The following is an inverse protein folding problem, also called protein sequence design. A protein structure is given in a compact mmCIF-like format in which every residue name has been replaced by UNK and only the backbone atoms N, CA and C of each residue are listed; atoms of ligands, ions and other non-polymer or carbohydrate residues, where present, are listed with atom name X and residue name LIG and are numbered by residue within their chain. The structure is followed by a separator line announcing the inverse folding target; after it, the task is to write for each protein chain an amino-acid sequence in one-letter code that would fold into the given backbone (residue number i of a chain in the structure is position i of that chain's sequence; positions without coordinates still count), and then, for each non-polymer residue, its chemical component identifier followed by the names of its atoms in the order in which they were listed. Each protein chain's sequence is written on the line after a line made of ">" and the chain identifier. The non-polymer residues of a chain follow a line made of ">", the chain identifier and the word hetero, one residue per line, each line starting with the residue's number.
data_IF_677894435449
#
_entry.id   IF_677894435449
#
_cell.length_a   1.000
_cell.length_b   1.000
_cell.length_c   1.000
_cell.angle_alpha   90.00
_cell.angle_beta   90.00
_cell.angle_gamma   90.00
#
_symmetry.space_group_name_H-M   'P 1'
#
loop_
_entity.id
_entity.type
_entity.pdbx_description
1 polymer ?
#
# COMPACT_ATOMS: atom_id res chain seq x y z
N UNK A 1 -25.57 -9.72 2.72
CA UNK A 1 -26.29 -10.60 1.40
C UNK A 1 -27.42 -10.24 1.11
N UNK A 2 -28.69 -10.33 2.61
CA UNK A 2 -29.89 -10.11 2.16
C UNK A 2 -30.31 -8.57 1.23
N UNK A 3 -29.73 -7.49 1.85
CA UNK A 3 -29.65 -6.34 1.13
C UNK A 3 -29.43 -6.59 -0.47
N UNK A 4 -28.36 -7.51 -1.23
CA UNK A 4 -28.15 -7.69 -2.53
C UNK A 4 -29.32 -8.42 -3.04
N UNK A 5 -30.03 -9.69 -2.30
CA UNK A 5 -31.08 -10.34 -2.77
C UNK A 5 -32.24 -10.35 -2.35
N UNK A 6 -32.28 -8.58 -2.22
CA UNK A 6 -34.03 -7.77 -2.01
C UNK A 6 -33.74 -6.91 -3.44
N UNK A 7 -32.29 -6.68 -3.94
CA UNK A 7 -32.31 -5.88 -4.83
C UNK A 7 -32.06 -6.63 -6.77
N UNK A 8 -31.62 -7.79 -6.48
CA UNK A 8 -31.55 -8.87 -7.44
C UNK A 8 -32.34 -8.93 -8.57
N UNK A 9 -34.12 -8.08 -8.65
CA UNK A 9 -35.19 -8.10 -9.42
C UNK A 9 -34.73 -6.81 -10.21
N UNK A 10 -34.37 -5.47 -9.60
CA UNK A 10 -34.59 -4.12 -9.78
C UNK A 10 -32.95 -3.85 -10.10
N UNK A 11 -32.13 -5.25 -10.52
CA UNK A 11 -30.48 -4.91 -10.91
C UNK A 11 -30.47 -5.18 -12.37
N UNK A 12 -31.59 -5.94 -13.05
CA UNK A 12 -31.59 -6.23 -14.92
C UNK A 12 -31.16 -4.93 -15.31
N UNK A 13 -31.43 -3.46 -15.03
CA UNK A 13 -31.27 -2.26 -15.69
C UNK A 13 -30.13 -1.82 -15.63
N UNK A 14 -29.45 -0.98 -16.55
CA UNK A 14 -28.03 -0.03 -15.81
C UNK A 14 -28.92 0.82 -14.65
N UNK A 15 -27.82 1.29 -14.00
CA UNK A 15 -27.52 2.42 -13.04
C UNK A 15 -26.99 4.10 -13.91
N UNK A 16 -27.29 4.86 -13.38
CA UNK A 16 -26.89 6.01 -13.59
C UNK A 16 -25.07 6.01 -14.14
N UNK A 17 -24.59 6.94 -13.98
CA UNK A 17 -22.68 5.82 -14.72
C UNK A 17 -22.25 5.89 -13.66
N UNK A 18 -22.19 7.64 -12.29
CA UNK A 18 -21.69 7.82 -11.27
C UNK A 18 -22.53 6.79 -10.05
N UNK A 19 -22.83 5.92 -10.68
CA UNK A 19 -23.97 4.90 -9.89
C UNK A 19 -25.20 5.15 -8.78
N UNK A 20 -25.91 4.38 -8.22
CA UNK A 20 -27.30 4.13 -7.68
C UNK A 20 -27.73 5.41 -6.59
N UNK A 21 -28.24 6.38 -6.57
CA UNK A 21 -28.20 7.77 -6.05
C UNK A 21 -28.17 7.23 -3.94
N UNK A 22 -29.13 6.11 -3.89
CA UNK A 22 -28.70 5.69 -2.48
C UNK A 22 -27.49 5.56 -2.21
N UNK A 23 -27.12 4.51 -2.94
CA UNK A 23 -25.71 4.30 -2.32
C UNK A 23 -24.59 5.15 -2.30
N UNK A 24 -24.92 6.24 -3.45
CA UNK A 24 -23.91 7.33 -3.27
C UNK A 24 -23.60 7.96 -1.83
N UNK A 25 -25.71 8.56 -1.50
CA UNK A 25 -25.92 9.28 -0.54
C UNK A 25 -25.16 8.57 0.66
N UNK A 26 -25.42 6.85 0.62
CA UNK A 26 -24.50 6.13 1.76
C UNK A 26 -23.12 6.38 2.14
N UNK A 27 -22.47 6.35 1.15
CA UNK A 27 -21.15 7.26 1.00
C UNK A 27 -20.80 8.65 1.23
N UNK A 28 -21.07 9.29 0.74
CA UNK A 28 -21.45 10.53 1.62
C UNK A 28 -21.27 11.14 2.61
N UNK A 29 -22.89 10.41 3.36
CA UNK A 29 -23.02 10.54 4.57
C UNK A 29 -21.93 9.64 5.42
N UNK A 30 -20.90 8.50 5.19
CA UNK A 30 -20.39 7.79 5.73
C UNK A 30 -19.08 8.91 6.06
N UNK A 31 -18.70 9.85 5.02
CA UNK A 31 -17.92 10.98 4.83
C UNK A 31 -17.91 11.91 5.92
N UNK A 32 -19.25 12.26 5.96
CA UNK A 32 -19.82 13.68 6.86
C UNK A 32 -19.42 12.73 8.22
N UNK A 33 -19.64 11.70 8.16
CA UNK A 33 -19.58 11.18 9.99
C UNK A 33 -17.75 11.03 10.35
N UNK A 34 -16.92 10.90 9.29
CA UNK A 34 -15.82 11.56 9.36
C UNK A 34 -15.23 12.84 9.20
N UNK A 35 -16.20 13.44 9.06
CA UNK A 35 -16.26 15.05 9.24
C UNK A 35 -15.57 15.45 7.99
N UNK A 36 -16.01 14.99 7.00
CA UNK A 36 -16.09 15.91 5.76
C UNK A 36 -17.46 16.14 5.66
N UNK A 37 -18.04 17.58 5.88
CA UNK A 37 -18.97 17.71 5.78
C UNK A 37 -19.47 18.25 4.63
N UNK A 38 -18.67 18.44 3.48
CA UNK A 38 -19.01 19.20 2.34
C UNK A 38 -19.23 18.04 1.27
N UNK A 39 -19.26 16.94 1.64
CA UNK A 39 -19.46 15.70 0.85
C UNK A 39 -21.20 15.46 0.68
N UNK A 40 -21.13 15.66 -0.73
CA UNK A 40 -22.67 15.33 -1.46
C UNK A 40 -22.67 14.29 -2.07
N UNK A 41 -23.46 13.63 -2.38
CA UNK A 41 -23.95 12.75 -3.04
C UNK A 41 -23.07 12.60 -4.77
N UNK A 42 -23.93 13.99 -5.19
CA UNK A 42 -22.75 14.05 -6.60
C UNK A 42 -21.45 14.24 -6.38
N UNK A 43 -20.95 14.07 -5.51
CA UNK A 43 -19.42 14.00 -5.63
C UNK A 43 -19.03 13.15 -5.40
N UNK A 44 -19.58 11.57 -5.36
CA UNK A 44 -19.10 10.41 -5.15
C UNK A 44 -19.50 9.90 -6.44
N UNK A 45 -18.46 8.40 -7.18
CA UNK A 45 -18.51 7.96 -8.27
C UNK A 45 -18.49 6.72 -7.39
N UNK A 46 -19.36 5.35 -7.59
CA UNK A 46 -19.64 4.06 -7.57
C UNK A 46 -17.89 3.53 -8.88
N UNK A 47 -17.70 2.45 -8.26
CA UNK A 47 -16.90 1.32 -9.27
C UNK A 47 -16.52 -0.03 -9.20
N UNK A 48 -16.22 -0.49 -10.07
CA UNK A 48 -16.12 -2.32 -9.62
C UNK A 48 -15.11 -2.19 -8.73
N UNK A 49 -14.73 -1.78 -7.90
CA UNK A 49 -13.45 -2.14 -6.74
C UNK A 49 -12.77 -0.38 -7.37
N UNK A 50 -12.02 -0.11 -5.84
CA UNK A 50 -10.91 0.85 -5.99
C UNK A 50 -9.84 0.57 -7.31
N UNK A 51 -9.65 -0.80 -8.13
CA UNK A 51 -8.93 -1.25 -9.14
C UNK A 51 -9.40 -0.51 -10.02
N UNK A 52 -10.83 -0.77 -10.48
CA UNK A 52 -11.71 0.80 -11.76
C UNK A 52 -11.23 2.16 -11.79
N UNK A 53 -11.62 2.72 -10.52
CA UNK A 53 -11.89 3.65 -10.26
C UNK A 53 -10.09 4.33 -10.32
N UNK A 54 -8.86 4.11 -9.54
CA UNK A 54 -7.73 4.28 -10.03
C UNK A 54 -7.75 4.55 -11.45
N UNK A 55 -7.38 3.65 -12.23
CA UNK A 55 -7.08 3.92 -13.70
C UNK A 55 -7.84 4.98 -13.91
N UNK A 56 -9.30 4.86 -14.04
CA UNK A 56 -10.54 5.72 -14.86
C UNK A 56 -9.97 6.98 -13.79
N UNK A 57 -9.66 7.56 -12.81
CA UNK A 57 -8.96 8.57 -12.26
C UNK A 57 -7.68 9.61 -12.96
N UNK A 58 -7.00 8.02 -13.23
CA UNK A 58 -5.36 8.44 -13.57
C UNK A 58 -5.88 9.23 -15.50
N UNK A 59 -6.95 8.20 -16.32
CA UNK A 59 -6.90 8.50 -17.91
C UNK A 59 -7.50 9.91 -18.29
N UNK A 60 -8.63 10.20 -17.00
CA UNK A 60 -9.36 11.75 -16.62
C UNK A 60 -7.85 13.04 -16.59
N UNK A 61 -7.15 12.22 -15.93
CA UNK A 61 -6.07 13.36 -15.40
C UNK A 61 -4.54 13.95 -16.29
N UNK A 62 -4.22 13.00 -17.24
CA UNK A 62 -3.02 12.75 -17.51
C UNK A 62 -2.62 12.71 -19.24
N UNK A 63 -2.04 13.55 -19.51
CA UNK A 63 -1.60 13.20 -21.04
C UNK A 63 -0.37 12.82 -20.86
N UNK A 64 0.14 12.60 -22.50
CA UNK A 64 1.50 11.96 -22.40
C UNK A 64 2.41 12.65 -21.48
N UNK A 65 3.53 12.19 -20.74
CA UNK A 65 4.63 12.46 -20.04
C UNK A 65 4.48 12.67 -18.87
N UNK A 66 2.96 13.21 -18.59
CA UNK A 66 2.37 13.81 -17.40
C UNK A 66 2.74 12.56 -16.11
N UNK A 67 3.23 13.25 -14.91
CA UNK A 67 3.77 12.86 -13.91
C UNK A 67 3.07 12.34 -12.62
N UNK A 68 2.90 11.56 -11.91
CA UNK A 68 2.05 11.06 -10.77
C UNK A 68 3.31 10.70 -9.71
N UNK A 69 3.31 11.55 -8.51
CA UNK A 69 4.22 11.07 -7.41
C UNK A 69 3.62 9.88 -6.83
N UNK A 70 4.19 8.67 -6.70
CA UNK A 70 3.57 7.57 -6.23
C UNK A 70 4.59 7.26 -4.44
N UNK A 71 4.58 6.89 -3.39
CA UNK A 71 4.58 6.01 -2.56
C UNK A 71 5.53 5.22 -2.97
N UNK A 72 7.27 4.88 -2.12
CA UNK A 72 7.73 3.72 -2.59
C UNK A 72 8.03 3.20 -0.81
N UNK A 73 7.24 2.19 -0.24
CA UNK A 73 6.49 0.77 -1.13
C UNK A 73 5.24 1.51 -1.44
N UNK A 74 4.67 0.78 -2.68
CA UNK A 74 3.30 1.18 -3.04
C UNK A 74 2.73 -0.31 -3.46
N UNK A 75 1.47 0.10 -3.84
CA UNK A 75 0.39 -1.24 -3.94
C UNK A 75 0.66 -0.89 -5.63
N UNK A 76 0.72 -1.96 -6.42
CA UNK A 76 1.01 -1.64 -8.08
C UNK A 76 -0.08 -1.10 -8.78
N UNK A 77 -1.37 -1.40 -8.30
CA UNK A 77 -2.31 -0.45 -9.14
C UNK A 77 -2.17 1.11 -8.93
N UNK A 78 -1.42 2.10 -8.52
CA UNK A 78 -0.94 3.36 -8.76
C UNK A 78 0.06 3.28 -9.37
N UNK A 79 0.96 2.59 -9.35
CA UNK A 79 2.35 2.31 -10.37
C UNK A 79 2.09 1.88 -11.96
N UNK A 80 1.01 0.59 -12.21
CA UNK A 80 0.82 0.31 -13.30
C UNK A 80 -0.47 1.09 -14.28
N UNK A 81 -1.49 1.92 -13.97
CA UNK A 81 -2.47 2.49 -14.49
C UNK A 81 -1.81 3.73 -14.68
N UNK A 82 -0.53 4.76 -14.01
CA UNK A 82 -0.15 5.50 -14.96
C UNK A 82 0.49 5.36 -15.83
N UNK A 83 1.47 4.51 -16.19
CA UNK A 83 1.87 3.70 -17.06
C UNK A 83 1.22 3.40 -18.54
N UNK A 84 -0.04 2.97 -17.93
CA UNK A 84 -1.07 2.64 -19.34
C UNK A 84 -1.73 3.71 -19.87
N UNK A 85 -1.93 4.96 -18.50
CA UNK A 85 -2.24 6.28 -19.40
C UNK A 85 -1.55 6.91 -20.33
N UNK A 86 0.05 6.45 -20.48
CA UNK A 86 0.73 7.49 -20.75
C UNK A 86 1.82 8.16 -20.34
N UNK A 87 1.09 8.60 -18.74
CA UNK A 87 1.89 8.83 -17.74
C UNK A 87 3.33 8.11 -17.04
N UNK A 88 4.47 8.99 -16.46
CA UNK A 88 5.49 8.72 -15.86
C UNK A 88 4.97 8.67 -14.24
N UNK A 89 5.28 7.16 -13.49
CA UNK A 89 5.22 7.49 -12.10
C UNK A 89 6.46 8.09 -11.40
N UNK A 90 6.77 9.24 -10.51
CA UNK A 90 8.08 9.46 -10.00
C UNK A 90 7.49 8.52 -8.04
N UNK A 91 8.32 8.17 -8.10
CA UNK A 91 8.31 7.31 -6.89
C UNK A 91 9.13 8.13 -5.77
N UNK A 92 8.43 8.54 -4.66
CA UNK A 92 8.84 9.02 -3.72
C UNK A 92 9.24 8.44 -1.98
N UNK A 93 10.37 8.10 -1.88
CA UNK A 93 10.58 7.09 -0.86
C UNK A 93 9.78 6.94 0.62
N UNK A 94 9.10 6.22 1.41
CA UNK A 94 9.09 5.92 2.58
C UNK A 94 9.99 5.45 3.53
N UNK A 95 10.50 5.82 4.58
CA UNK A 95 11.87 5.73 5.08
C UNK A 95 11.45 4.65 6.24
N UNK A 96 11.75 3.36 6.18
CA UNK A 96 11.86 2.35 7.01
C UNK A 96 12.37 2.43 8.64
N UNK A 97 13.32 3.89 8.83
CA UNK A 97 14.28 4.31 9.43
C UNK A 97 13.05 5.07 10.51
N UNK A 98 11.93 5.84 9.47
CA UNK A 98 11.20 6.80 10.08
C UNK A 98 9.77 6.15 10.53
N UNK A 99 9.57 4.97 10.49
CA UNK A 99 8.36 3.87 10.87
C UNK A 99 7.78 4.17 9.12
N UNK A 100 8.24 4.33 8.22
CA UNK A 100 7.89 3.76 6.77
C UNK A 100 6.83 5.36 6.36
N UNK A 101 7.38 6.59 7.28
CA UNK A 101 6.51 8.07 6.82
C UNK A 101 7.60 8.11 5.48
N UNK A 102 6.74 9.32 4.68
CA UNK A 102 7.76 9.96 3.60
C UNK A 102 8.04 11.16 4.49
N UNK A 103 8.80 11.76 3.86
CA UNK A 103 9.91 13.14 4.12
C UNK A 103 8.76 14.05 3.23
N UNK A 104 8.00 15.45 3.57
CA UNK A 104 7.34 16.32 2.78
C UNK A 104 8.32 17.29 1.64
N UNK A 105 9.54 17.34 2.54
CA UNK A 105 10.67 17.76 2.10
C UNK A 105 10.98 17.36 0.33
N UNK A 106 11.29 16.18 0.37
CA UNK A 106 11.84 15.08 -0.38
C UNK A 106 10.82 14.76 -1.82
N UNK A 107 9.27 14.70 -1.32
CA UNK A 107 8.64 15.06 -1.94
C UNK A 107 8.02 16.16 -2.90
N UNK A 108 8.41 17.67 -2.24
CA UNK A 108 8.56 18.61 -2.69
C UNK A 108 9.82 18.36 -3.79
N UNK A 109 10.94 18.14 -3.93
CA UNK A 109 12.14 18.54 -4.61
C UNK A 109 11.63 17.67 -5.77
N UNK A 110 10.74 16.54 -5.68
CA UNK A 110 10.50 15.57 -6.95
C UNK A 110 9.50 16.38 -7.94
N UNK A 111 8.41 17.38 -7.35
CA UNK A 111 7.69 18.12 -8.20
C UNK A 111 8.39 18.93 -9.62
N UNK A 112 7.97 18.94 -10.61
CA UNK A 112 7.99 18.82 -11.81
C UNK A 112 6.82 20.02 -12.32
N UNK A 113 7.23 20.80 -13.60
CA UNK A 113 6.24 21.38 -14.45
C UNK A 113 4.78 20.18 -14.79
N UNK A 114 5.72 18.90 -15.45
CA UNK A 114 4.74 17.92 -15.81
C UNK A 114 4.13 17.24 -14.82
N UNK A 115 4.36 17.54 -13.26
CA UNK A 115 3.69 16.98 -12.59
C UNK A 115 2.04 17.04 -12.15
N UNK A 116 1.40 16.38 -11.91
CA UNK A 116 -0.54 16.50 -12.44
C UNK A 116 -1.03 16.21 -10.96
N UNK A 117 -0.38 14.67 -9.95
CA UNK A 117 -1.07 14.40 -8.53
C UNK A 117 -0.18 13.93 -7.81
N UNK A 118 -0.65 13.51 -6.64
CA UNK A 118 0.17 13.37 -5.40
C UNK A 118 -0.43 12.27 -5.17
N UNK A 119 -0.08 10.71 -5.16
CA UNK A 119 -0.68 9.13 -4.14
C UNK A 119 -0.69 9.14 -2.65
N UNK A 120 -1.52 9.39 -2.28
CA UNK A 120 -1.39 8.76 -0.67
C UNK A 120 -1.59 7.72 -0.42
N UNK A 121 -1.45 6.91 0.36
CA UNK A 121 -1.53 5.47 0.65
C UNK A 121 -2.13 5.26 2.21
N UNK A 122 -2.67 5.52 2.73
CA UNK A 122 -2.91 6.00 4.12
C UNK A 122 -4.18 4.85 4.81
N UNK A 123 -4.21 4.22 5.50
CA UNK A 123 -2.65 3.67 5.84
C UNK A 123 -2.07 2.41 4.79
N UNK A 124 -0.90 2.31 4.77
CA UNK A 124 -0.16 2.02 3.53
C UNK A 124 0.13 0.35 3.11
N UNK A 125 -0.26 0.08 2.03
CA UNK A 125 -0.04 -1.43 1.41
C UNK A 125 1.33 -1.10 0.86
N UNK A 126 2.87 -1.85 1.59
CA UNK A 126 2.60 -3.06 2.00
C UNK A 126 3.06 -2.36 3.85
N UNK A 127 3.47 -1.71 4.10
CA UNK A 127 3.94 -1.29 5.55
C UNK A 127 2.99 -1.49 6.44
N UNK A 128 1.88 -0.97 6.25
CA UNK A 128 0.53 -1.02 7.39
C UNK A 128 1.41 0.29 8.43
N UNK A 129 2.15 1.29 7.53
CA UNK A 129 1.74 2.44 8.29
C UNK A 129 1.38 3.44 8.37
N UNK A 130 0.63 4.01 9.38
CA UNK A 130 -0.35 5.42 9.26
C UNK A 130 0.45 7.00 9.33
N UNK A 131 0.26 7.12 8.29
CA UNK A 131 1.12 8.65 8.34
C UNK A 131 0.36 9.70 9.36
N UNK A 132 1.19 10.33 10.24
CA UNK A 132 0.73 11.03 11.25
C UNK A 132 -0.16 12.65 10.60
N UNK A 133 -0.71 13.09 10.84
CA UNK A 133 -1.47 14.58 10.65
C UNK A 133 0.15 15.68 9.79
N UNK A 134 1.08 15.88 10.52
CA UNK A 134 1.93 16.68 10.19
C UNK A 134 2.78 16.41 8.39
N UNK A 135 2.47 14.79 8.53
CA UNK A 135 3.08 14.38 6.97
C UNK A 135 1.87 15.01 6.01
N UNK A 136 0.70 14.48 6.61
CA UNK A 136 -0.19 14.50 5.59
C UNK A 136 -0.50 16.08 5.03
N UNK A 137 -0.07 16.89 6.21
CA UNK A 137 -0.32 18.38 6.33
C UNK A 137 0.45 18.97 5.05
N UNK A 138 1.76 18.71 5.56
CA UNK A 138 3.12 19.15 4.35
C UNK A 138 3.06 18.68 2.99
N UNK A 139 2.01 17.03 2.62
CA UNK A 139 1.62 17.07 1.39
C UNK A 139 0.50 17.85 0.78
N UNK A 140 -0.19 18.00 1.52
CA UNK A 140 -1.45 19.03 1.18
C UNK A 140 -0.64 20.65 1.19
N UNK A 141 0.30 21.11 1.92
CA UNK A 141 0.55 22.16 1.25
C UNK A 141 1.60 22.07 -0.14
N UNK A 142 2.28 20.97 0.00
CA UNK A 142 2.71 20.97 -1.58
C UNK A 142 1.62 21.04 -2.67
N UNK A 143 0.85 19.93 -2.58
CA UNK A 143 -0.19 19.95 -3.39
C UNK A 143 -0.80 21.70 -4.03
N UNK A 144 -1.18 22.29 -2.39
CA UNK A 144 -1.86 23.45 -2.60
C UNK A 144 -0.46 24.55 -3.62
N UNK A 145 0.17 24.63 -3.28
CA UNK A 145 1.60 25.49 -3.82
C UNK A 145 1.93 24.91 -5.20
N UNK A 146 1.28 23.67 -5.64
CA UNK A 146 1.73 23.43 -6.96
C UNK A 146 0.57 23.10 -7.99
N UNK A 147 -0.68 23.32 -7.15
CA UNK A 147 -1.85 22.78 -8.23
C UNK A 147 -2.01 21.41 -8.73
N UNK A 148 -1.49 20.45 -7.76
CA UNK A 148 -1.91 19.01 -7.91
C UNK A 148 -2.90 18.87 -7.62
N UNK A 149 -3.75 17.47 -8.06
CA UNK A 149 -4.33 17.10 -7.77
C UNK A 149 -3.92 15.88 -6.16
N UNK A 150 -4.69 15.28 -5.04
CA UNK A 150 -4.48 14.72 -4.02
C UNK A 150 -5.51 13.39 -4.71
N UNK A 151 -4.51 11.95 -4.47
CA UNK A 151 -5.16 10.85 -4.63
C UNK A 151 -5.33 9.96 -3.59
N UNK A 152 -6.29 9.39 -2.59
CA UNK A 152 -5.98 9.57 -1.57
C UNK A 152 -6.23 8.18 -0.90
N UNK A 153 -5.81 6.97 -0.86
CA UNK A 153 -6.14 5.70 -1.23
C UNK A 153 -6.18 5.20 0.37
N UNK A 154 -7.68 5.12 0.81
CA UNK A 154 -7.93 5.16 2.26
C UNK A 154 -8.69 3.89 2.32
N UNK A 155 -8.20 2.76 1.90
CA UNK A 155 -9.29 1.40 1.65
C UNK A 155 -8.91 0.69 3.23
N UNK A 156 -7.99 0.98 3.77
CA UNK A 156 -7.55 0.55 4.98
C UNK A 156 -7.71 1.53 6.16
N UNK A 157 -8.77 2.87 6.20
CA UNK A 157 -8.75 3.69 7.02
C UNK A 157 -9.29 3.06 8.42
N UNK A 158 -10.40 2.51 7.90
CA UNK A 158 -10.58 1.42 9.35
C UNK A 158 -10.30 -0.02 9.88
N UNK A 159 -8.62 -0.08 9.82
CA UNK A 159 -7.81 -1.03 9.86
C UNK A 159 -6.99 -0.39 10.76
N UNK A 160 -7.43 -0.06 12.33
CA UNK A 160 -6.66 0.55 13.15
C UNK A 160 -6.19 0.32 14.26
N UNK A 161 -4.49 -0.49 14.73
CA UNK A 161 -4.52 -0.93 15.76
C UNK A 161 -3.61 0.00 17.11
N UNK A 162 -3.89 -0.26 18.16
CA UNK A 162 -3.39 0.22 19.40
C UNK A 162 -4.15 1.41 19.26
N UNK A 163 -4.04 3.12 20.19
CA UNK A 163 -4.54 4.16 19.96
C UNK A 163 -4.07 4.88 18.72
N UNK A 164 -3.65 4.11 17.50
CA UNK A 164 -3.59 5.11 16.18
C UNK A 164 -4.66 5.64 15.69
N UNK A 165 -4.83 6.61 14.98
CA UNK A 165 -6.18 7.31 14.45
C UNK A 165 -5.54 7.53 13.28
N UNK A 166 -6.51 7.54 11.98
CA UNK A 166 -7.00 7.46 10.59
C UNK A 166 -6.90 8.84 10.55
N UNK A 167 -6.27 10.37 9.83
CA UNK A 167 -6.84 11.27 9.52
C UNK A 167 -7.00 11.24 8.36
N UNK A 168 -8.60 11.26 7.46
CA UNK A 168 -8.56 11.72 6.21
C UNK A 168 -7.87 12.90 5.46
N UNK A 169 -7.18 12.45 4.39
CA UNK A 169 -6.23 13.92 3.66
C UNK A 169 -6.80 14.73 3.32
N UNK A 170 -8.10 14.36 2.79
CA UNK A 170 -8.76 15.91 2.69
C UNK A 170 -9.34 16.93 3.78
N UNK A 171 -9.32 15.75 4.84
CA UNK A 171 -8.92 17.24 5.99
C UNK A 171 -8.13 17.93 6.19
N UNK A 172 -6.78 17.72 5.65
CA UNK A 172 -5.74 18.50 5.40
C UNK A 172 -5.53 19.13 4.32
N UNK A 173 -6.56 18.82 3.47
CA UNK A 173 -6.50 19.93 1.95
C UNK A 173 -8.04 20.44 1.64
N UNK A 174 -8.89 20.99 2.55
CA UNK A 174 -10.09 21.36 2.40
C UNK A 174 -10.77 21.96 1.03
N UNK A 175 -9.06 22.79 0.26
CA UNK A 175 -8.97 23.68 -0.95
C UNK A 175 -8.38 23.20 -1.58
N UNK A 176 -8.00 22.10 -1.98
CA UNK A 176 -7.06 21.51 -2.94
C UNK A 176 -8.14 20.36 -3.40
N UNK A 177 -8.03 19.79 -4.93
CA UNK A 177 -8.66 18.83 -5.18
C UNK A 177 -8.25 17.40 -4.67
N UNK A 178 -9.04 16.16 -4.31
CA UNK A 178 -8.85 15.32 -3.69
C UNK A 178 -10.24 14.53 -3.98
N UNK A 179 -9.12 13.21 -4.24
CA UNK A 179 -9.96 12.01 -4.82
C UNK A 179 -9.61 11.02 -3.44
N UNK A 180 -10.51 10.69 -2.94
CA UNK A 180 -10.75 9.41 -1.42
C UNK A 180 -11.50 7.93 -1.87
N UNK A 181 -10.35 7.66 -2.23
CA UNK A 181 -10.77 5.97 -2.36
C UNK A 181 -10.81 5.38 -1.53
N UNK A 182 -12.26 4.11 -1.60
CA UNK A 182 -12.52 3.52 -0.53
C UNK A 182 -13.59 2.29 -1.20
N UNK A 183 -13.91 1.40 -0.17
CA UNK A 183 -15.02 0.13 -0.63
C UNK A 183 -15.09 -0.62 0.06
N UNK A 184 -15.88 -1.66 -0.26
CA UNK A 184 -16.41 -2.70 0.57
C UNK A 184 -15.14 -3.93 0.65
N UNK A 185 -14.41 -3.93 -0.34
CA UNK A 185 -13.31 -5.28 -0.22
C UNK A 185 -12.79 -5.47 0.67
N UNK A 186 -12.54 -4.40 2.08
CA UNK A 186 -11.50 -4.59 2.44
C UNK A 186 -12.12 -4.39 3.88
N UNK A 187 -13.04 -3.46 4.51
CA UNK A 187 -13.89 -2.61 5.24
C UNK A 187 -15.24 -3.88 5.67
N UNK A 188 -15.51 -4.02 4.70
CA UNK A 188 -16.57 -5.45 5.04
C UNK A 188 -16.44 -6.78 4.62
N UNK A 189 -14.99 -6.96 4.54
CA UNK A 189 -14.34 -8.32 4.17
C UNK A 189 -15.50 -9.55 3.00
N UNK A 190 -15.83 -8.48 1.64
CA UNK A 190 -16.68 -9.11 0.69
C UNK A 190 -15.86 -8.24 -0.82
N UNK A 191 -14.39 -8.79 -1.12
CA UNK A 191 -13.83 -8.32 -2.54
C UNK A 191 -14.14 -8.76 -3.87
N UNK A 192 -14.86 -9.94 -3.33
CA UNK A 192 -15.83 -10.26 -4.60
C UNK A 192 -16.91 -9.69 -4.95
N UNK A 193 -17.37 -8.81 -4.18
CA UNK A 193 -18.58 -8.25 -4.91
C UNK A 193 -18.16 -7.04 -5.52
N UNK A 194 -16.88 -6.67 -5.69
CA UNK A 194 -16.26 -5.41 -6.61
C UNK A 194 -16.94 -4.38 -6.34
N UNK A 195 -16.86 -3.92 -5.80
CA UNK A 195 -17.75 -2.39 -5.24
C UNK A 195 -16.69 -1.76 -4.28
N UNK A 196 -15.95 -0.22 -5.41
CA UNK A 196 -15.47 0.50 -4.46
C UNK A 196 -16.21 1.67 -5.04
N UNK A 197 -15.35 2.90 -4.47
CA UNK A 197 -16.07 4.24 -4.49
C UNK A 197 -14.80 5.48 -4.78
N UNK A 198 -15.15 6.67 -5.26
CA UNK A 198 -13.91 7.85 -5.13
C UNK A 198 -14.64 8.85 -4.55
N UNK A 199 -14.80 9.63 -3.67
CA UNK A 199 -15.57 10.76 -3.27
C UNK A 199 -14.38 12.06 -3.38
N UNK A 200 -15.05 13.14 -4.30
CA UNK A 200 -14.24 14.53 -4.85
C UNK A 200 -14.69 15.70 -3.73
N UNK A 201 -13.53 15.96 -2.84
CA UNK A 201 -13.23 17.38 -2.15
C UNK A 201 -12.57 17.62 -2.34
N UNK A 202 -12.34 19.52 -2.15
CA UNK A 202 -12.03 20.55 -2.31
C UNK A 202 -12.50 21.25 -3.21
N UNK A 203 -11.68 22.28 -3.67
CA UNK A 203 -11.96 23.10 -5.04
C UNK A 203 -12.34 22.64 -5.95
N UNK A 204 -13.88 22.59 -6.52
CA UNK A 204 -13.80 22.32 -8.17
C UNK A 204 -13.66 23.49 -9.39
N UNK A 205 -13.38 24.83 -8.71
CA UNK A 205 -12.94 25.70 -9.77
C UNK A 205 -11.73 25.00 -10.83
N UNK A 206 -11.06 25.05 -10.01
CA UNK A 206 -9.80 24.32 -11.14
C UNK A 206 -9.69 22.86 -11.41
N UNK A 207 -10.70 22.34 -10.56
CA UNK A 207 -11.02 20.76 -11.22
C UNK A 207 -11.77 20.51 -12.41
N UNK A 208 -12.66 21.42 -12.59
CA UNK A 208 -13.63 21.39 -13.44
C UNK A 208 -13.38 20.29 -14.67
N UNK A 209 -12.54 20.57 -15.51
CA UNK A 209 -12.35 19.80 -16.40
C UNK A 209 -12.42 18.94 -16.37
N UNK A 210 -11.24 18.56 -14.95
CA UNK A 210 -11.35 17.35 -14.61
C UNK A 210 -11.93 15.93 -14.27
N UNK A 211 -13.44 17.16 -13.33
CA UNK A 211 -14.83 16.46 -13.69
C UNK A 211 -15.32 15.77 -14.45
N UNK A 212 -15.13 16.86 -15.44
CA UNK A 212 -16.23 16.93 -16.86
C UNK A 212 -15.53 15.15 -17.78
N UNK A 213 -13.80 15.46 -17.63
CA UNK A 213 -13.49 13.69 -17.79
C UNK A 213 -14.02 12.65 -17.11
N UNK A 214 -13.82 12.80 -15.68
CA UNK A 214 -14.03 11.70 -14.62
C UNK A 214 -15.79 11.54 -15.44
N UNK A 215 -16.71 12.39 -15.58
CA UNK A 215 -17.94 12.07 -15.55
C UNK A 215 -18.07 11.42 -17.31
N UNK A 216 -17.27 11.85 -17.98
CA UNK A 216 -17.67 11.34 -19.38
C UNK A 216 -16.53 9.69 -19.36
N UNK A 217 -15.99 9.33 -18.80
CA UNK A 217 -15.06 8.16 -18.11
C UNK A 217 -16.01 6.91 -17.96
N UNK A 218 -16.66 7.44 -16.99
CA UNK A 218 -17.38 7.08 -16.21
C UNK A 218 -19.22 6.49 -17.12
N UNK A 219 -19.17 7.25 -17.93
CA UNK A 219 -20.63 7.35 -19.18
C UNK A 219 -20.07 6.09 -20.14
N UNK A 220 -18.68 6.48 -20.76
CA UNK A 220 -18.05 5.13 -21.44
C UNK A 220 -18.69 3.79 -21.20
N UNK A 221 -18.21 3.80 -19.62
CA UNK A 221 -18.38 2.27 -19.09
C UNK A 221 -19.88 1.69 -18.80
N UNK A 222 -20.54 2.85 -19.27
CA UNK A 222 -22.09 2.93 -18.58
C UNK A 222 -22.35 2.35 -17.06
N UNK A 223 -22.10 1.96 -16.36
CA UNK A 223 -22.42 1.94 -14.87
C UNK A 223 -21.35 1.00 -14.02
N UNK A 224 -21.02 1.11 -12.94
CA UNK A 224 -20.71 -0.11 -12.02
C UNK A 224 -21.83 -1.53 -11.98
N UNK A 225 -21.36 -2.22 -11.61
CA UNK A 225 -22.25 -3.50 -10.93
C UNK A 225 -23.13 -3.38 -10.18
N UNK A 226 -24.67 -3.22 -11.07
CA UNK A 226 -25.93 -2.76 -10.14
C UNK A 226 -25.81 -3.36 -9.03
N UNK A 227 -26.07 -5.20 -9.09
CA UNK A 227 -26.43 -5.62 -7.58
C UNK A 227 -25.56 -5.71 -6.52
N UNK A 228 -24.32 -5.37 -6.80
CA UNK A 228 -23.36 -4.84 -5.90
C UNK A 228 -23.38 -3.42 -5.28
N UNK A 229 -24.25 -2.88 -5.65
CA UNK A 229 -24.39 -1.46 -5.39
C UNK A 229 -25.35 -1.42 -3.95
N UNK A 230 -26.37 -2.53 -4.07
CA UNK A 230 -27.72 -2.65 -3.01
C UNK A 230 -26.78 -3.04 -1.63
N UNK A 231 -25.72 -3.29 -1.86
CA UNK A 231 -24.74 -3.61 -0.08
C UNK A 231 -24.39 -2.47 0.16
N UNK A 232 -23.97 -0.96 -0.66
CA UNK A 232 -22.91 -0.18 -0.04
C UNK A 232 -23.42 0.03 1.09
N UNK A 233 -25.08 0.94 1.56
CA UNK A 233 -25.87 1.43 2.63
C UNK A 233 -25.92 0.04 3.58
N UNK A 234 -26.12 -1.03 3.28
CA UNK A 234 -26.23 -1.87 4.74
C UNK A 234 -24.58 -2.57 5.28
N UNK A 235 -23.51 -1.89 4.55
CA UNK A 235 -22.40 -2.62 4.27
C UNK A 235 -21.81 -0.94 5.49
N UNK A 236 -21.97 -0.13 5.06
CA UNK A 236 -21.71 1.12 5.87
C UNK A 236 -22.28 1.01 6.91
N UNK A 237 -23.51 0.62 7.47
CA UNK A 237 -23.64 0.39 9.21
C UNK A 237 -23.07 -0.11 9.78
N UNK A 238 -22.31 -0.95 9.50
CA UNK A 238 -22.12 -2.31 9.85
C UNK A 238 -20.29 -2.31 10.19
N UNK A 239 -20.20 -1.92 11.64
CA UNK A 239 -18.79 -1.62 11.87
C UNK A 239 -18.34 -2.87 12.88
N UNK A 240 -17.81 -3.93 12.53
CA UNK A 240 -16.83 -4.89 13.00
C UNK A 240 -15.51 -4.64 12.91
N UNK A 241 -15.03 -3.98 12.18
CA UNK A 241 -13.69 -3.85 12.32
C UNK A 241 -13.06 -3.23 13.17
N UNK A 242 -13.38 -2.36 14.04
CA UNK A 242 -12.96 -1.50 15.19
C UNK A 242 -12.83 -2.93 16.26
N UNK A 243 -13.94 -3.92 16.27
CA UNK A 243 -13.72 -4.83 17.01
C UNK A 243 -12.63 -5.83 16.96
N UNK A 244 -12.29 -6.33 15.40
CA UNK A 244 -11.11 -6.83 14.98
C UNK A 244 -9.94 -6.84 15.40
N UNK A 245 -9.44 -4.97 15.48
CA UNK A 245 -8.08 -4.47 15.58
C UNK A 245 -8.31 -4.11 16.99
N UNK A 246 -9.29 -4.19 17.72
CA UNK A 246 -9.30 -3.32 19.29
C UNK A 246 -8.32 -4.35 20.18
N UNK A 247 -7.23 -4.22 20.91
CA UNK A 247 -6.51 -4.60 21.58
C UNK A 247 -7.07 -6.02 22.57
N UNK A 248 -6.99 -6.73 22.20
CA UNK A 248 -7.28 -8.26 22.21
C UNK A 248 -8.06 -9.10 21.02
N UNK A 249 -8.83 -7.92 20.19
CA UNK A 249 -9.11 -8.34 18.81
C UNK A 249 -8.32 -9.37 18.01
N UNK A 250 -8.86 -10.09 17.26
CA UNK A 250 -8.39 -11.15 16.48
C UNK A 250 -6.72 -11.08 15.78
N UNK A 251 -7.69 -9.33 14.90
CA UNK A 251 -6.54 -9.15 14.03
C UNK A 251 -5.10 -8.89 15.00
N UNK A 252 -5.95 -7.72 15.97
CA UNK A 252 -4.37 -7.37 16.86
C UNK A 252 -3.51 -8.33 17.24
N UNK A 253 -4.40 -9.31 18.21
CA UNK A 253 -3.55 -10.52 18.32
C UNK A 253 -2.79 -11.33 17.74
N UNK A 254 -3.40 -11.44 16.01
CA UNK A 254 -2.58 -12.09 15.13
C UNK A 254 -1.25 -11.28 14.22
N UNK A 255 -1.61 -9.83 14.52
CA UNK A 255 -0.48 -9.14 14.29
C UNK A 255 0.78 -8.80 15.43
N UNK A 256 0.38 -8.80 16.21
CA UNK A 256 1.23 -8.84 17.14
C UNK A 256 2.21 -10.15 17.44
N UNK A 257 1.27 -11.50 16.66
CA UNK A 257 1.99 -12.65 17.43
C UNK A 257 2.96 -12.89 16.16
N UNK A 258 2.76 -12.57 15.01
CA UNK A 258 3.45 -12.23 13.53
C UNK A 258 4.24 -11.11 14.00
N UNK A 259 4.39 -10.76 14.46
CA UNK A 259 5.55 -9.45 14.57
C UNK A 259 6.73 -10.00 15.56
N UNK A 260 6.31 -10.85 16.56
CA UNK A 260 6.81 -11.64 17.54
C UNK A 260 8.22 -12.78 17.18
N UNK A 261 7.15 -13.41 16.49
CA UNK A 261 7.68 -14.60 15.54
C UNK A 261 9.00 -13.73 14.77
N UNK A 262 8.84 -12.93 14.10
CA UNK A 262 9.88 -12.54 12.68
C UNK A 262 10.81 -12.04 13.67
N UNK A 263 10.91 -11.32 14.88
CA UNK A 263 11.88 -10.78 15.78
C UNK A 263 12.41 -11.66 16.44
N UNK A 264 11.79 -12.88 16.91
CA UNK A 264 12.63 -14.31 17.05
C UNK A 264 14.17 -14.57 16.25
N UNK A 265 13.58 -14.24 14.69
CA UNK A 265 14.72 -14.62 13.66
C UNK A 265 15.26 -13.91 13.71
N UNK A 266 16.94 -14.25 13.86
CA UNK A 266 18.25 -13.36 13.81
C UNK A 266 18.26 -13.05 11.99
N UNK A 267 18.43 -11.64 12.21
CA UNK A 267 18.63 -10.54 10.90
C UNK A 267 17.43 -10.29 9.90
N UNK A 268 16.25 -10.49 10.73
CA UNK A 268 15.21 -10.16 10.01
C UNK A 268 14.26 -9.33 11.18
N UNK A 269 13.84 -7.71 10.57
CA UNK A 269 13.69 -7.04 11.23
C UNK A 269 12.43 -6.72 11.19
N UNK A 270 11.06 -5.88 11.78
CA UNK A 270 9.72 -5.46 10.97
C UNK A 270 9.46 -4.32 12.02
N UNK A 271 8.86 -3.11 10.86
CA UNK A 271 8.47 -1.72 11.89
C UNK A 271 6.85 -2.64 11.80
N UNK A 272 6.38 -2.60 13.40
CA UNK A 272 5.14 -3.09 13.80
C UNK A 272 3.99 -2.24 13.28
N UNK A 273 3.29 -3.40 12.40
CA UNK A 273 2.30 -2.11 11.77
C UNK A 273 1.08 -1.35 12.63
N UNK A 274 0.54 -0.34 12.41
CA UNK A 274 0.15 0.49 12.47
C UNK A 274 -1.55 0.71 12.07
N UNK A 275 -1.83 0.15 11.01
CA UNK A 275 -2.78 -0.04 10.26
C UNK A 275 -2.72 -1.41 9.26
N UNK A 276 -3.59 -1.24 8.62
CA UNK A 276 -4.01 -2.44 7.86
C UNK A 276 -3.82 -3.90 8.08
N UNK A 277 -3.28 -4.72 7.33
CA UNK A 277 -3.45 -6.15 7.89
C UNK A 277 -2.03 -6.88 7.38
N UNK A 278 -0.92 -5.98 6.77
CA UNK A 278 0.28 -6.67 6.42
C UNK A 278 1.34 -6.33 7.77
N UNK A 279 2.55 -7.00 7.45
CA UNK A 279 3.95 -7.13 8.12
C UNK A 279 4.75 -7.01 6.42
N UNK A 280 5.92 -6.04 7.02
CA UNK A 280 6.67 -6.52 5.85
C UNK A 280 8.27 -6.37 6.39
N UNK A 281 8.60 -7.63 6.85
CA UNK A 281 9.64 -7.80 6.85
C UNK A 281 10.65 -7.72 6.14
N UNK A 282 11.99 -6.97 6.64
CA UNK A 282 13.27 -6.99 5.91
C UNK A 282 14.07 -8.09 6.14
N UNK A 283 14.75 -8.60 5.83
CA UNK A 283 16.36 -9.45 5.68
C UNK A 283 17.29 -9.12 5.80
N UNK A 284 18.34 -9.18 6.65
CA UNK A 284 19.49 -7.88 6.96
C UNK A 284 20.44 -8.68 5.66
N UNK A 285 20.63 -7.55 4.96
CA UNK A 285 21.75 -8.34 3.52
C UNK A 285 22.66 -8.71 4.04
N UNK A 286 23.56 -9.62 3.29
CA UNK A 286 24.77 -10.34 3.83
C UNK A 286 25.08 -10.98 4.90
N UNK A 287 23.93 -10.94 5.85
CA UNK A 287 23.40 -12.18 6.78
C UNK A 287 23.52 -14.02 6.24
N UNK A 288 22.67 -13.92 5.15
CA UNK A 288 22.42 -15.08 4.76
C UNK A 288 22.71 -14.44 2.91
N UNK A 289 22.44 -16.34 2.34
CA UNK A 289 22.92 -16.22 1.04
C UNK A 289 21.48 -16.33 0.67
N UNK A 290 21.57 -14.94 -0.17
CA UNK A 290 20.08 -14.83 -0.95
C UNK A 290 20.37 -14.67 -2.23
N UNK A 291 19.70 -14.39 -3.04
CA UNK A 291 19.06 -13.90 -4.08
C UNK A 291 18.48 -12.49 -4.04
N UNK A 292 18.12 -11.94 -5.53
CA UNK A 292 17.28 -11.03 -5.32
C UNK A 292 15.84 -11.40 -4.28
N UNK A 293 14.73 -10.36 -4.72
CA UNK A 293 13.28 -10.33 -3.80
C UNK A 293 12.96 -11.78 -4.35
N UNK A 294 12.88 -11.36 -5.49
CA UNK A 294 12.17 -12.70 -6.49
C UNK A 294 12.40 -13.68 -6.47
N UNK A 295 14.30 -14.45 -6.93
CA UNK A 295 14.81 -15.49 -5.91
C UNK A 295 14.05 -16.10 -4.98
N UNK A 296 14.25 -15.04 -3.99
CA UNK A 296 14.03 -15.50 -2.79
C UNK A 296 12.55 -15.63 -2.40
N UNK A 297 11.31 -14.98 -2.71
CA UNK A 297 9.84 -15.80 -2.86
C UNK A 297 10.25 -16.57 -3.26
N UNK A 298 10.39 -17.02 -4.68
CA UNK A 298 10.70 -18.20 -5.61
C UNK A 298 11.06 -19.58 -4.54
N UNK A 299 12.02 -19.30 -4.31
CA UNK A 299 12.89 -20.51 -3.46
C UNK A 299 11.92 -20.76 -2.07
N UNK A 300 11.59 -19.83 -1.59
CA UNK A 300 10.12 -19.86 -0.31
C UNK A 300 9.38 -20.88 -0.91
N UNK A 301 8.68 -20.54 -1.78
CA UNK A 301 7.81 -21.18 -2.50
C UNK A 301 8.09 -23.04 -2.64
N UNK A 302 9.22 -23.35 -3.20
CA UNK A 302 9.36 -24.06 -3.73
C UNK A 302 10.24 -24.73 -2.63
N UNK A 303 10.94 -24.61 -1.90
CA UNK A 303 11.99 -25.76 -0.74
C UNK A 303 10.72 -25.87 0.21
N UNK A 304 10.05 -24.30 0.52
CA UNK A 304 9.03 -24.48 1.96
C UNK A 304 7.89 -24.79 1.59
N UNK A 305 7.24 -24.66 0.50
CA UNK A 305 5.50 -24.27 0.42
C UNK A 305 5.17 -23.03 0.86
N UNK A 306 5.99 -21.99 1.29
CA UNK A 306 5.89 -20.82 1.74
C UNK A 306 5.76 -19.35 0.64
N UNK A 307 4.54 -19.11 0.00
CA UNK A 307 4.18 -17.93 -0.99
C UNK A 307 4.34 -16.35 0.02
N UNK A 308 4.97 -15.85 -0.48
CA UNK A 308 4.96 -14.40 0.44
C UNK A 308 5.64 -13.80 -0.95
N UNK A 309 5.18 -12.43 -0.97
CA UNK A 309 5.15 -11.23 -1.93
C UNK A 309 6.45 -10.78 -2.17
N UNK A 310 6.88 -11.20 -2.61
CA UNK A 310 8.77 -10.23 -2.88
C UNK A 310 8.51 -8.63 -2.65
N UNK A 311 9.44 -7.83 -2.14
CA UNK A 311 9.37 -6.24 -2.08
C UNK A 311 9.80 -5.54 -3.65
N UNK A 312 10.35 -6.50 -4.02
CA UNK A 312 10.73 -5.64 -5.58
C UNK A 312 9.41 -5.82 -6.32
N UNK A 313 8.37 -6.35 -5.83
CA UNK A 313 7.22 -5.89 -6.84
C UNK A 313 5.95 -4.86 -6.00
N UNK A 314 6.45 -3.90 -5.48
CA UNK A 314 5.57 -3.60 -4.33
C UNK A 314 6.27 -1.98 -4.22
N UNK A 315 7.01 -1.83 -5.57
CA UNK A 315 7.79 -0.33 -6.01
C UNK A 315 9.53 -0.60 -5.81
N UNK A 316 10.42 0.39 -5.63
CA UNK A 316 11.66 1.05 -5.05
C UNK A 316 11.78 0.97 -4.12
N UNK A 317 12.03 -0.35 -3.70
CA UNK A 317 12.68 -0.42 -2.06
C UNK A 317 13.38 -1.42 -2.11
N UNK A 318 14.43 -1.01 -1.18
CA UNK A 318 15.47 -1.47 -0.51
C UNK A 318 15.06 -3.45 -0.83
N UNK A 319 16.55 -4.23 -0.95
CA UNK A 319 16.40 -5.39 -1.27
C UNK A 319 16.44 -6.26 0.00
N UNK A 320 15.94 -7.38 0.07
CA UNK A 320 15.17 -8.34 1.47
C UNK A 320 13.98 -8.31 2.02
N UNK A 321 12.87 -7.43 1.12
CA UNK A 321 11.85 -7.36 1.94
C UNK A 321 10.84 -7.91 1.33
N UNK A 322 9.66 -8.61 2.43
CA UNK A 322 8.97 -9.61 1.65
C UNK A 322 7.56 -9.01 2.36
N UNK A 323 6.64 -9.21 1.97
CA UNK A 323 5.19 -8.64 2.80
C UNK A 323 4.32 -9.98 2.90
N UNK A 324 4.29 -10.13 3.92
CA UNK A 324 3.48 -10.80 4.61
C UNK A 324 1.19 -10.57 5.24
N UNK A 325 0.86 -11.55 5.54
CA UNK A 325 -0.38 -10.88 5.97
C UNK A 325 -0.55 -11.73 7.05
N UNK A 326 -1.52 -10.72 7.76
CA UNK A 326 -1.80 -11.09 9.45
C UNK A 326 -3.66 -11.51 9.15
N UNK A 327 -4.19 -12.29 7.77
CA UNK A 327 -5.14 -12.85 8.20
C UNK A 327 -5.31 -14.42 8.52
N UNK A 328 -4.39 -14.83 8.31
CA UNK A 328 -4.50 -16.70 8.51
C UNK A 328 -4.87 -16.59 10.52
N UNK A 329 -4.92 -17.58 10.78
CA UNK A 329 -5.19 -18.00 12.48
C UNK A 329 -4.04 -18.17 12.79
N UNK A 330 -3.18 -18.45 14.14
CA UNK A 330 -1.97 -17.99 14.66
C UNK A 330 -1.34 -19.50 14.34
N UNK A 331 -1.82 -20.36 14.23
CA UNK A 331 -0.85 -21.87 14.52
C UNK A 331 -0.60 -21.73 13.09
N UNK A 332 -1.25 -21.05 11.87
CA UNK A 332 -0.36 -21.28 10.23
C UNK A 332 0.45 -19.78 10.24
N UNK A 333 0.34 -18.62 10.97
CA UNK A 333 0.98 -17.77 11.11
C UNK A 333 2.36 -18.20 11.57
N UNK A 334 2.60 -19.28 12.96
CA UNK A 334 3.55 -19.94 13.62
C UNK A 334 3.87 -20.75 12.74
N UNK A 335 3.26 -21.71 11.63
CA UNK A 335 4.29 -22.14 10.80
C UNK A 335 4.70 -21.71 9.45
N UNK A 336 4.49 -20.72 9.03
CA UNK A 336 4.97 -19.54 8.17
C UNK A 336 6.11 -18.86 8.71
N UNK A 337 6.36 -18.77 9.92
CA UNK A 337 7.70 -18.04 10.77
C UNK A 337 8.50 -19.21 10.93
N UNK A 338 8.02 -20.21 10.92
CA UNK A 338 9.22 -21.39 11.87
C UNK A 338 9.31 -21.72 10.09
N UNK A 339 8.57 -22.13 9.09
CA UNK A 339 9.09 -22.56 7.57
C UNK A 339 10.31 -21.19 7.01
N UNK A 340 9.98 -19.71 7.22
CA UNK A 340 11.16 -18.58 6.99
C UNK A 340 12.38 -19.32 7.68
N UNK A 341 12.65 -18.56 9.21
CA UNK A 341 13.66 -19.30 10.22
C UNK A 341 14.15 -20.61 9.62
N UNK A 342 13.65 -21.83 9.09
CA UNK A 342 14.45 -23.08 8.85
C UNK A 342 15.21 -22.56 7.15
N UNK A 343 14.21 -22.19 6.40
CA UNK A 343 15.13 -21.69 5.45
C UNK A 343 16.10 -20.63 5.35
N UNK A 344 15.70 -19.84 5.75
CA UNK A 344 16.88 -18.52 6.15
C UNK A 344 18.45 -19.16 6.94
N UNK A 345 18.23 -20.25 8.28
CA UNK A 345 19.04 -20.92 9.03
C UNK A 345 20.04 -21.87 7.68
N UNK A 346 19.49 -22.30 6.82
CA UNK A 346 20.47 -23.24 5.98
C UNK A 346 20.97 -22.25 5.11
N UNK A 347 20.83 -21.35 4.54
CA UNK A 347 21.45 -19.89 3.99
C UNK A 347 22.19 -19.63 4.92
N UNK A 348 22.75 -19.52 5.86
CA UNK A 348 23.05 -18.29 7.14
C UNK A 348 24.45 -18.56 6.65
N UNK A 349 25.10 -16.72 6.17
CA UNK A 349 26.55 -16.90 5.98
C UNK A 349 27.15 -17.32 7.58
N UNK A 350 27.85 -18.41 7.26
CA UNK A 350 29.23 -18.63 8.35
C UNK A 350 30.22 -17.52 8.74
N UNK A 351 30.10 -17.01 9.47
CA UNK A 351 31.19 -15.51 10.00
C UNK A 351 32.31 -16.34 9.17
N UNK A 352 33.60 -15.81 9.10
CA UNK A 352 35.06 -16.05 9.27
C UNK A 352 35.10 -16.71 10.50
N UNK A 353 35.15 -18.00 10.35
CA UNK A 353 35.85 -19.38 11.32
C UNK A 353 37.28 -18.91 12.02
N UNK A 354 37.27 -17.90 13.21
CA UNK A 354 38.01 -18.00 14.00
C UNK A 354 38.89 -19.02 14.22
N UNK A 355 39.26 -20.08 13.78
CA UNK A 355 40.09 -21.41 13.88
C UNK A 355 41.10 -20.76 13.53
N UNK A 356 42.01 -19.69 14.40
CA UNK A 356 43.05 -19.78 14.89
C UNK A 356 43.80 -20.81 15.24
N UNK A 357 43.93 -21.75 14.78
CA UNK A 357 45.04 -22.97 14.97
C UNK A 357 46.49 -22.27 14.89
N UNK A 358 47.48 -22.35 15.51
CA UNK A 358 48.83 -21.98 16.00
C UNK A 358 49.11 -22.67 14.67
N UNK A 359 49.55 -21.65 14.10
CA UNK A 359 51.25 -22.36 13.68
C UNK A 359 52.23 -21.66 13.48
N UNK A 360 53.32 -22.65 14.58
CA UNK A 360 54.51 -21.74 15.11
C UNK A 360 55.09 -21.80 13.80
N UNK A 361 55.87 -20.82 13.53
CA UNK A 361 57.10 -20.12 12.45
C UNK A 361 58.45 -21.22 12.64
N UNK A 362 58.32 -21.80 11.54
CA UNK A 362 59.73 -22.45 11.15
C UNK A 362 60.56 -21.47 10.67
N UNK A 363 61.93 -21.95 11.18
CA UNK A 363 62.72 -20.92 11.22
C UNK A 363 63.28 -20.72 9.77
N UNK A 364 63.96 -19.85 9.05
CA UNK A 364 64.46 -19.37 7.88
C UNK A 364 65.56 -19.57 8.26
N UNK A 365 65.83 -20.67 7.04
CA UNK A 365 67.51 -20.76 6.27
C UNK A 365 68.14 -20.27 5.24
N UNK A 366 68.35 -19.40 5.48
CA UNK A 366 69.67 -18.04 4.53
C UNK A 366 70.29 -18.95 3.41
N UNK A 367 70.63 -18.97 2.39
CA UNK A 367 71.11 -18.82 1.38
C UNK A 367 70.77 -18.44 0.08
N UNK A 368 71.08 -17.15 -0.94
CA UNK A 368 72.62 -16.82 -1.24
C UNK A 368 72.61 -16.84 -2.70
N UNK A 369 73.21 -16.21 -3.54
CA UNK A 369 73.42 -15.80 -4.74
C UNK A 369 72.53 -15.11 -5.43
N UNK A 370 72.84 -13.93 -6.44
CA UNK A 370 72.50 -13.13 -7.23
C UNK A 370 72.91 -14.22 -8.48
N UNK A 371 72.02 -13.36 -9.60
CA UNK A 371 72.58 -13.49 -11.22
C UNK A 371 71.75 -12.86 -11.65
N UNK A 372 72.31 -11.69 -12.45
CA UNK A 372 71.75 -11.17 -13.66
C UNK A 372 71.67 -11.75 -14.92
N UNK A 373 70.47 -10.96 -16.22
CA UNK A 373 70.32 -11.47 -17.44
C UNK A 373 71.32 -11.63 -18.20
N UNK A 374 71.18 -11.96 -19.86
CA UNK A 374 70.73 -11.32 -20.57
C UNK A 374 69.57 -11.26 -22.17
N UNK A 375 69.56 -10.44 -22.47
CA UNK A 375 69.07 -10.16 -23.80
C UNK A 375 67.34 -9.85 -23.99
#
# INVERSE_FOLDING_TARGET
>A
MQAVRDRLDDSCGYSGAAGLPEARDAVAQHYRGKGLDTVRSCDVYLGNGVSELAPLSLHALLDPHDQVLIPAPDYPMWTAPVVVAGGRPVHYPCDEASDWYPDPGDIARRVTDRTRAIVVINPNNPTGAVWPRGVLDGIADIARRHGLVLLADEIYADFLYDDTRHTPLAKCAPDVPCLTFGGLSKRSRIPGYRMGWLALTGCRGPARDYVAALDTLASLRLCPNVPAQGAVAAALRIDDTTALTAPGGALCLRRDHLCRLLADIPGVRTVKPRGAFYVFPRITPGQYRLGDDESLASDLLHEEGLFLVPGSGLGPVPSGHLRMVTLPPPDVLTEAATRLARFLDRRRTTGPSTTNRGRSPRPRLRNGEERQPPV
#
